data_IF_993793624767
#
_entry.id   IF_993793624767
#
_cell.length_a   1.000
_cell.length_b   1.000
_cell.length_c   1.000
_cell.angle_alpha   90.00
_cell.angle_beta   90.00
_cell.angle_gamma   90.00
#
_symmetry.space_group_name_H-M   'P 1'
#
loop_
_entity.id
_entity.type
_entity.pdbx_description
1 polymer ?
#
# COMPACT_ATOMS: atom_id res chain seq x y z
N UNK A 1 -15.79 3.60 -4.65
CA UNK A 1 -14.57 2.79 -5.37
C UNK A 1 -13.96 1.87 -4.57
N UNK A 2 -13.47 0.52 -5.03
CA UNK A 2 -12.71 -0.41 -3.92
C UNK A 2 -10.63 -0.48 -4.37
N UNK A 3 -10.25 -0.99 -3.61
CA UNK A 3 -8.57 -1.12 -4.06
C UNK A 3 -8.50 -2.77 -3.50
N UNK A 4 -8.42 -3.33 -4.12
CA UNK A 4 -8.33 -5.34 -3.54
C UNK A 4 -6.38 -5.09 -3.07
N UNK A 5 -6.40 -5.27 -2.09
CA UNK A 5 -4.51 -5.74 -1.98
C UNK A 5 -4.82 -7.41 -1.70
N UNK A 6 -3.51 -7.85 -2.24
CA UNK A 6 -3.61 -9.72 -2.40
C UNK A 6 -2.40 -10.01 -2.88
N UNK A 7 -2.14 -11.51 -2.38
CA UNK A 7 -0.84 -11.83 -2.85
C UNK A 7 -0.88 -12.20 -4.20
N UNK A 8 0.07 -12.16 -5.07
CA UNK A 8 0.15 -12.29 -6.23
C UNK A 8 -0.01 -13.32 -6.81
N UNK A 9 -0.09 -14.34 -6.24
CA UNK A 9 -0.58 -15.74 -6.50
C UNK A 9 -1.98 -15.70 -6.59
N UNK A 10 -3.13 -14.86 -6.11
CA UNK A 10 -4.79 -14.43 -6.21
C UNK A 10 -4.54 -13.74 -7.98
N UNK A 11 -3.72 -13.70 -8.43
CA UNK A 11 -3.99 -13.01 -10.09
C UNK A 11 -4.95 -13.31 -10.49
N UNK A 12 -5.25 -14.74 -10.92
CA UNK A 12 -6.45 -15.35 -11.75
C UNK A 12 -7.44 -14.79 -11.06
N UNK A 13 -7.79 -14.81 -9.46
CA UNK A 13 -8.81 -15.32 -9.32
C UNK A 13 -9.10 -13.26 -8.86
N UNK A 14 -9.19 -12.44 -9.15
CA UNK A 14 -9.63 -11.20 -9.70
C UNK A 14 -10.72 -11.14 -10.59
N UNK A 15 -11.77 -10.49 -9.75
CA UNK A 15 -13.70 -10.51 -10.77
C UNK A 15 -13.09 -9.51 -12.16
N UNK A 16 -14.24 -10.30 -12.93
CA UNK A 16 -13.91 -9.34 -14.25
C UNK A 16 -14.10 -8.27 -14.21
N UNK A 17 -12.78 -6.85 -15.17
CA UNK A 17 -13.48 -5.77 -15.24
C UNK A 17 -12.56 -5.22 -14.10
N UNK A 18 -11.84 -6.42 -13.28
CA UNK A 18 -10.57 -5.81 -12.16
C UNK A 18 -9.36 -5.42 -13.28
N UNK A 19 -8.65 -3.91 -12.80
CA UNK A 19 -7.82 -3.44 -13.27
C UNK A 19 -6.26 -3.94 -12.34
N UNK A 20 -5.20 -3.90 -12.39
CA UNK A 20 -4.03 -4.12 -12.03
C UNK A 20 -3.60 -2.90 -12.01
N UNK A 21 -3.21 -2.38 -10.90
CA UNK A 21 -2.76 -0.78 -10.43
C UNK A 21 -1.26 -1.19 -10.35
N UNK A 22 -1.07 -1.60 -9.41
CA UNK A 22 0.40 -2.08 -9.07
C UNK A 22 0.81 -3.97 -9.06
N UNK A 23 1.57 -4.52 -9.95
CA UNK A 23 1.59 -5.63 -9.88
C UNK A 23 3.51 -6.13 -10.29
N UNK A 24 4.38 -5.24 -10.02
CA UNK A 24 5.62 -5.35 -10.56
C UNK A 24 6.27 -5.74 -9.24
N UNK A 25 7.77 -5.48 -8.89
CA UNK A 25 8.31 -5.69 -7.75
C UNK A 25 7.62 -4.93 -6.69
N UNK A 26 8.35 -5.26 -5.13
CA UNK A 26 8.03 -4.73 -3.99
C UNK A 26 9.07 -4.98 -3.28
N UNK A 27 9.41 -3.83 -2.83
CA UNK A 27 10.22 -3.78 -1.56
C UNK A 27 10.05 -3.30 -0.47
N UNK A 28 9.81 -4.02 0.95
CA UNK A 28 9.95 -3.82 1.99
C UNK A 28 10.75 -2.79 2.80
N UNK A 29 10.20 -1.30 2.93
CA UNK A 29 10.60 -0.40 3.91
C UNK A 29 10.57 -0.63 5.49
N UNK A 30 9.76 -1.51 5.89
CA UNK A 30 8.94 -1.61 6.78
C UNK A 30 8.73 -3.19 7.44
N UNK A 31 7.92 -3.67 8.42
CA UNK A 31 7.61 -5.10 8.54
C UNK A 31 7.05 -5.96 7.16
N UNK A 32 7.24 -7.05 6.52
CA UNK A 32 6.96 -8.06 5.96
C UNK A 32 5.38 -7.78 5.65
N UNK A 33 4.70 -8.08 4.82
CA UNK A 33 3.14 -8.45 4.15
C UNK A 33 3.41 -9.83 4.70
N UNK A 34 2.32 -10.73 5.63
CA UNK A 34 2.52 -12.24 6.00
C UNK A 34 1.89 -13.09 4.77
N UNK A 35 2.19 -12.62 3.24
CA UNK A 35 1.45 -12.99 2.60
C UNK A 35 2.63 -12.68 0.69
N UNK A 36 3.71 -12.06 1.42
CA UNK A 36 4.90 -11.94 0.45
C UNK A 36 4.54 -10.16 -0.22
N UNK A 37 4.97 -10.54 -1.40
CA UNK A 37 4.46 -9.52 -2.18
C UNK A 37 3.72 -8.86 -2.32
N UNK A 38 2.62 -7.77 -2.35
CA UNK A 38 1.42 -7.19 -2.29
C UNK A 38 1.16 -7.26 -3.95
N UNK A 39 -0.09 -7.38 -4.49
CA UNK A 39 -0.46 -7.31 -5.84
C UNK A 39 -1.94 -6.44 -5.48
N UNK A 40 -1.87 -4.75 -6.05
CA UNK A 40 -2.99 -3.52 -5.79
C UNK A 40 -3.72 -3.94 -6.68
N UNK A 41 -5.06 -4.10 -7.08
CA UNK A 41 -6.06 -4.22 -7.62
C UNK A 41 -7.33 -2.98 -7.63
N UNK A 42 -7.59 -2.37 -8.99
CA UNK A 42 -8.68 -1.24 -8.78
C UNK A 42 -10.22 -2.17 -9.02
N UNK A 43 -10.49 -3.08 -8.54
CA UNK A 43 -11.90 -3.55 -8.59
C UNK A 43 -13.20 -2.57 -9.70
N UNK A 44 -13.92 -3.00 -9.99
CA UNK A 44 -15.02 -2.50 -10.87
C UNK A 44 -15.78 -1.95 -9.27
N UNK A 45 -16.60 -1.07 -9.85
CA UNK A 45 -17.91 -0.73 -8.99
C UNK A 45 -19.27 -1.69 -8.71
N UNK A 46 -19.37 -2.67 -9.39
CA UNK A 46 -19.76 -3.58 -9.19
C UNK A 46 -19.52 -4.79 -8.41
N UNK A 47 -18.16 -5.03 -7.91
CA UNK A 47 -17.54 -6.22 -7.40
C UNK A 47 -17.81 -6.77 -6.31
N UNK A 48 -18.77 -8.05 -6.14
CA UNK A 48 -19.18 -9.04 -5.32
C UNK A 48 -18.09 -9.26 -4.27
N UNK A 49 -17.85 -8.43 -3.23
CA UNK A 49 -17.34 -8.51 -2.18
C UNK A 49 -17.09 -10.21 -1.70
N UNK A 50 -18.70 -10.41 -1.12
CA UNK A 50 -18.55 -11.76 -0.70
C UNK A 50 -18.21 -13.20 -1.89
N UNK A 51 -18.67 -13.31 -3.00
CA UNK A 51 -17.72 -14.18 -3.97
C UNK A 51 -16.30 -13.96 -4.14
N UNK A 52 -15.73 -12.90 -4.03
CA UNK A 52 -14.22 -12.60 -3.95
C UNK A 52 -13.56 -13.41 -2.25
N UNK A 53 -14.07 -12.73 -1.48
CA UNK A 53 -13.97 -13.83 -0.44
C UNK A 53 -13.92 -14.98 -0.23
N UNK A 54 -15.24 -15.33 -0.36
CA UNK A 54 -15.38 -16.89 -0.78
C UNK A 54 -14.09 -17.34 -1.85
N UNK A 55 -13.80 -17.19 -2.89
CA UNK A 55 -13.03 -17.02 -3.77
C UNK A 55 -11.56 -17.48 -3.18
N UNK A 56 -10.93 -16.65 -2.38
CA UNK A 56 -9.61 -16.18 -2.20
C UNK A 56 -9.06 -17.49 -1.18
N UNK A 57 -10.34 -17.21 0.17
CA UNK A 57 -10.39 -18.06 1.53
C UNK A 57 -10.44 -19.80 0.80
N UNK A 58 -11.08 -20.26 -0.50
CA UNK A 58 -10.68 -21.47 -0.82
C UNK A 58 -9.45 -21.80 -1.44
N UNK A 59 -8.71 -20.49 -2.15
CA UNK A 59 -7.39 -20.59 -3.13
C UNK A 59 -6.12 -20.31 -1.78
N UNK A 60 -6.71 -20.52 -0.26
CA UNK A 60 -5.52 -20.55 0.35
C UNK A 60 -4.86 -18.79 0.61
N UNK A 61 -5.34 -18.06 -0.61
CA UNK A 61 -4.64 -16.47 -0.13
C UNK A 61 -5.71 -15.83 0.62
N UNK A 62 -4.13 -14.63 0.42
CA UNK A 62 -4.44 -13.74 1.91
C UNK A 62 -4.90 -12.00 0.32
N UNK A 63 -5.80 -11.66 1.24
CA UNK A 63 -6.26 -10.18 0.94
C UNK A 63 -7.32 -9.71 1.91
N UNK A 64 -7.46 -8.06 1.29
CA UNK A 64 -8.48 -7.41 1.62
C UNK A 64 -8.68 -6.13 1.18
N UNK A 65 -10.29 -6.05 0.55
CA UNK A 65 -10.59 -4.60 -0.05
C UNK A 65 -10.31 -3.35 1.04
N UNK A 66 -9.75 -2.26 0.09
CA UNK A 66 -9.81 -1.29 0.90
C UNK A 66 -10.99 -0.15 0.17
N UNK A 67 -11.81 0.76 0.49
CA UNK A 67 -12.31 2.42 -0.08
C UNK A 67 -11.14 3.15 -0.78
N UNK A 68 -11.18 2.96 -1.62
CA UNK A 68 -10.32 4.01 -2.72
C UNK A 68 -11.49 5.76 -2.48
N UNK A 69 -10.45 6.78 -2.67
CA UNK A 69 -10.96 7.96 -3.10
C UNK A 69 -10.57 9.02 -4.19
N UNK A 70 -9.35 7.97 -5.27
CA UNK A 70 -9.14 8.14 -6.40
C UNK A 70 -8.56 7.36 -7.39
N UNK A 71 -9.03 7.12 -8.58
CA UNK A 71 -8.49 6.69 -9.75
C UNK A 71 -6.72 6.59 -10.48
N UNK A 72 -6.37 5.26 -10.59
CA UNK A 72 -5.21 5.40 -10.54
C UNK A 72 -4.46 5.82 -11.91
N UNK A 73 -3.68 6.95 -11.84
CA UNK A 73 -2.86 7.50 -13.15
C UNK A 73 -2.30 6.57 -13.81
N UNK A 74 -1.42 7.88 -14.68
CA UNK A 74 -0.02 6.88 -15.38
C UNK A 74 0.77 6.73 -14.46
N UNK A 75 1.28 6.94 -12.95
CA UNK A 75 2.29 7.03 -12.47
C UNK A 75 2.54 5.26 -12.63
N UNK A 76 4.36 5.44 -12.00
CA UNK A 76 4.63 3.95 -11.96
C UNK A 76 5.28 3.10 -10.66
N UNK A 77 5.03 4.72 -9.92
CA UNK A 77 5.52 4.09 -8.58
C UNK A 77 4.50 4.07 -7.46
N UNK A 78 4.57 3.50 -6.74
CA UNK A 78 3.51 2.96 -5.37
C UNK A 78 4.06 2.99 -4.15
N UNK A 79 3.40 3.94 -3.42
CA UNK A 79 4.04 3.26 -1.69
C UNK A 79 1.98 2.40 -1.41
N UNK A 80 2.79 1.54 -1.07
CA UNK A 80 1.53 0.74 -0.04
C UNK A 80 1.96 0.70 1.54
N UNK A 81 0.88 0.82 1.94
CA UNK A 81 1.13 0.88 3.78
C UNK A 81 0.28 0.52 4.34
N UNK A 82 -0.20 -0.19 5.36
CA UNK A 82 -0.87 -1.11 6.13
C UNK A 82 -0.59 -0.61 7.70
N UNK A 83 -1.40 -0.03 8.86
CA UNK A 83 -1.16 -0.10 10.05
C UNK A 83 -1.94 -0.73 10.78
N UNK A 84 -1.75 -0.68 12.41
CA UNK A 84 -1.93 -0.97 13.23
C UNK A 84 -2.22 0.50 14.10
N UNK A 85 -3.36 0.74 14.50
CA UNK A 85 -3.17 2.08 15.39
C UNK A 85 -2.56 1.73 16.90
N UNK A 86 -1.45 1.89 17.55
CA UNK A 86 -1.42 2.40 18.88
C UNK A 86 -1.91 3.29 20.00
N UNK A 87 -1.17 4.68 19.15
CA UNK A 87 -2.04 5.82 19.69
C UNK A 87 -2.45 6.51 18.77
N UNK A 88 -4.06 6.68 18.55
CA UNK A 88 -4.47 7.26 17.35
C UNK A 88 -4.43 9.17 17.52
N UNK A 89 -4.61 9.02 19.01
CA UNK A 89 -4.72 10.70 19.49
C UNK A 89 -2.90 11.64 18.80
N UNK A 90 -1.72 10.69 19.02
CA UNK A 90 -0.46 11.01 18.96
C UNK A 90 -0.06 10.94 17.42
N UNK A 91 -1.02 10.25 16.99
CA UNK A 91 -1.27 9.93 15.27
C UNK A 91 -1.67 11.35 14.38
N UNK A 92 -2.40 11.86 14.90
CA UNK A 92 -2.96 13.20 14.73
C UNK A 92 -2.43 14.60 13.42
N UNK A 93 -1.06 14.68 14.74
CA UNK A 93 0.12 15.72 13.96
C UNK A 93 0.43 15.06 12.56
N UNK A 94 0.89 13.70 12.91
CA UNK A 94 1.31 13.16 11.15
C UNK A 94 0.06 12.99 10.05
N UNK A 95 -0.86 12.69 10.54
CA UNK A 95 -1.83 12.67 9.58
C UNK A 95 -2.22 14.27 8.86
N UNK A 96 -2.11 14.96 9.75
CA UNK A 96 -2.15 16.56 9.28
C UNK A 96 -1.52 16.84 8.29
N UNK A 97 -0.01 17.08 8.43
CA UNK A 97 1.04 17.34 7.78
C UNK A 97 1.65 16.25 6.84
N UNK A 98 1.44 14.86 7.02
CA UNK A 98 1.77 14.46 5.54
C UNK A 98 1.41 14.51 4.25
N UNK A 99 -0.14 15.10 4.26
CA UNK A 99 -0.42 14.94 2.43
C UNK A 99 0.44 16.25 1.67
N UNK A 100 0.93 17.38 2.76
CA UNK A 100 1.68 18.80 1.97
C UNK A 100 2.74 18.12 1.34
N UNK A 101 3.50 17.19 2.42
CA UNK A 101 4.59 16.42 1.91
C UNK A 101 5.05 15.60 0.60
N UNK A 102 3.27 14.72 0.95
CA UNK A 102 3.38 13.46 -0.77
C UNK A 102 3.24 14.55 -1.21
N UNK A 103 2.42 15.60 -1.42
CA UNK A 103 1.92 16.30 -2.48
C UNK A 103 3.25 17.05 -2.85
N UNK A 104 4.28 17.53 -2.27
CA UNK A 104 6.04 18.37 -3.09
C UNK A 104 6.15 17.28 -3.68
N UNK A 105 6.40 15.71 -3.78
CA UNK A 105 6.84 15.21 -4.63
C UNK A 105 5.99 14.64 -5.33
N UNK A 106 4.85 14.88 -5.81
CA UNK A 106 4.30 14.82 -6.72
C UNK A 106 3.30 13.79 -6.64
N UNK A 107 3.44 13.07 -5.36
CA UNK A 107 2.48 12.09 -4.91
C UNK A 107 1.14 12.08 -4.49
N UNK A 108 0.26 11.44 -5.20
CA UNK A 108 -1.20 11.46 -5.64
C UNK A 108 -2.21 10.20 -4.13
N UNK A 109 -2.85 10.48 -3.54
CA UNK A 109 -3.43 9.47 -2.35
C UNK A 109 -4.73 8.53 -3.37
N UNK A 110 -4.30 7.05 -3.90
CA UNK A 110 -5.46 6.47 -4.08
C UNK A 110 -6.26 5.97 -2.86
N UNK A 111 -5.61 5.65 -1.72
CA UNK A 111 -6.44 5.28 -0.50
C UNK A 111 -5.93 5.86 0.51
N UNK A 112 -6.47 6.77 1.52
CA UNK A 112 -6.24 7.52 2.36
C UNK A 112 -6.96 6.97 3.69
N UNK A 113 -6.77 5.86 4.20
CA UNK A 113 -7.72 5.15 5.71
C UNK A 113 -8.84 5.06 5.68
N UNK A 114 -9.54 4.42 4.60
CA UNK A 114 -10.98 4.15 3.63
C UNK A 114 -11.03 2.88 4.68
N UNK A 115 -12.04 2.17 4.57
CA UNK A 115 -13.02 1.21 5.11
C UNK A 115 -11.73 0.28 5.10
N UNK A 116 -11.51 -0.49 5.32
CA UNK A 116 -11.05 -1.89 5.39
C UNK A 116 -12.07 -3.26 5.49
N UNK A 117 -12.32 -3.97 4.13
CA UNK A 117 -13.08 -5.43 4.78
C UNK A 117 -12.28 -6.50 4.21
N UNK A 118 -11.80 -6.76 5.33
CA UNK A 118 -11.31 -8.49 5.18
C UNK A 118 -11.90 -9.21 4.35
N UNK A 119 -11.01 -9.82 3.51
CA UNK A 119 -11.20 -11.06 2.71
C UNK A 119 -10.60 -12.53 2.86
N UNK A 120 -9.28 -12.22 3.24
CA UNK A 120 -8.85 -13.68 3.72
C UNK A 120 -7.40 -13.71 3.97
N UNK A 121 -6.96 -14.52 5.36
CA UNK A 121 -5.96 -14.13 5.46
C UNK A 121 -5.79 -13.37 6.79
N UNK A 122 -4.57 -13.89 7.85
CA UNK A 122 -4.71 -13.32 9.44
C UNK A 122 -4.66 -12.12 9.84
N UNK A 123 -3.94 -11.51 8.75
CA UNK A 123 -3.57 -9.92 8.61
C UNK A 123 -4.49 -8.97 8.07
N UNK A 124 -5.34 -8.08 9.44
CA UNK A 124 -6.05 -7.06 8.94
C UNK A 124 -6.08 -6.21 9.12
N UNK A 125 -5.26 -4.69 8.32
CA UNK A 125 -5.01 -3.29 9.07
C UNK A 125 -5.71 -2.82 9.67
N UNK A 126 -5.89 -1.99 10.34
CA UNK A 126 -7.02 -0.71 10.43
C UNK A 126 -6.86 0.25 9.55
N UNK A 127 -6.30 0.83 9.29
CA UNK A 127 -5.83 1.87 7.77
C UNK A 127 -4.65 1.12 7.36
N UNK A 128 -4.94 1.81 5.81
CA UNK A 128 -4.62 1.50 4.61
C UNK A 128 -3.94 2.81 3.67
N UNK A 129 -2.99 2.97 3.38
CA UNK A 129 -2.57 4.34 2.57
C UNK A 129 -1.78 3.26 1.22
N UNK A 130 -2.62 4.46 -0.21
CA UNK A 130 -2.01 3.98 -0.88
C UNK A 130 -1.68 4.89 -2.03
N UNK A 131 -0.32 5.27 -1.84
CA UNK A 131 0.06 6.74 -2.95
C UNK A 131 0.66 6.21 -4.30
N UNK A 132 0.54 7.06 -4.91
CA UNK A 132 0.76 6.93 -6.60
C UNK A 132 1.87 8.27 -6.97
N UNK A 133 2.88 7.89 -7.56
CA UNK A 133 3.78 8.56 -7.77
C UNK A 133 4.54 8.78 -9.48
N UNK A 134 5.34 9.75 -10.00
CA UNK A 134 5.74 9.39 -11.49
C UNK A 134 6.55 7.87 -11.45
N UNK A 135 7.62 7.60 -10.62
CA UNK A 135 8.07 6.23 -10.64
C UNK A 135 8.49 5.53 -9.26
N UNK A 136 9.19 4.45 -9.02
CA UNK A 136 9.83 4.12 -8.25
C UNK A 136 10.96 4.90 -7.04
N UNK A 137 11.67 5.57 -8.15
CA UNK A 137 12.80 6.76 -7.38
C UNK A 137 11.86 7.86 -6.76
N UNK A 138 11.24 8.28 -7.67
CA UNK A 138 9.93 9.51 -6.82
C UNK A 138 9.54 9.26 -5.39
N UNK A 139 9.05 7.83 -5.22
CA UNK A 139 8.36 7.12 -4.08
C UNK A 139 9.37 7.27 -3.49
N UNK A 140 10.49 6.71 -3.41
CA UNK A 140 12.03 6.42 -2.74
C UNK A 140 12.01 7.72 -2.15
N UNK A 141 12.33 8.80 -2.85
CA UNK A 141 13.02 10.04 -2.36
C UNK A 141 11.97 10.75 -1.88
N UNK A 142 10.45 10.63 -1.60
CA UNK A 142 9.77 11.32 -0.77
C UNK A 142 10.26 10.20 0.38
N UNK A 143 9.98 9.03 0.49
CA UNK A 143 10.28 8.40 1.99
C UNK A 143 11.55 8.48 2.86
N UNK A 144 12.61 8.84 1.68
CA UNK A 144 13.88 8.83 2.41
C UNK A 144 14.13 10.28 2.72
N UNK A 145 13.16 11.84 2.52
CA UNK A 145 13.68 13.25 2.54
C UNK A 145 13.61 13.54 3.77
N UNK A 146 14.47 14.59 3.75
CA UNK A 146 14.63 15.27 4.97
C UNK A 146 13.34 15.85 5.81
N UNK A 147 12.23 16.29 4.63
CA UNK A 147 11.08 16.78 5.06
C UNK A 147 9.96 15.55 5.48
N UNK A 148 9.98 14.76 4.83
CA UNK A 148 9.48 13.59 5.42
C UNK A 148 10.12 12.74 7.24
N UNK A 149 11.29 12.81 6.98
CA UNK A 149 11.70 12.34 8.40
C UNK A 149 11.45 12.27 9.91
N UNK A 150 10.99 13.98 10.11
CA UNK A 150 10.38 14.43 11.55
C UNK A 150 9.00 13.36 11.22
N UNK A 151 8.17 13.23 10.05
CA UNK A 151 6.57 13.17 10.28
C UNK A 151 6.93 10.95 10.80
N UNK A 152 7.86 10.11 9.98
CA UNK A 152 7.92 9.15 9.98
C UNK A 152 8.32 8.81 11.33
N UNK A 153 9.17 9.64 12.17
CA UNK A 153 9.16 9.03 13.80
C UNK A 153 7.93 9.26 14.39
N UNK A 154 6.73 10.77 14.22
CA UNK A 154 5.51 9.79 14.41
C UNK A 154 5.05 8.87 14.87
N UNK A 155 5.03 8.65 13.04
CA UNK A 155 4.21 7.71 12.62
C UNK A 155 4.51 6.13 13.63
N UNK A 156 5.86 6.15 13.55
CA UNK A 156 6.39 4.63 14.11
C UNK A 156 6.25 4.73 15.95
N UNK A 157 6.10 5.98 15.83
CA UNK A 157 6.01 5.92 17.38
C UNK A 157 4.52 5.63 17.96
N UNK A 158 3.63 5.68 17.23
CA UNK A 158 1.93 5.93 17.28
C UNK A 158 1.42 4.65 16.62
N UNK A 159 1.78 4.25 15.54
CA UNK A 159 1.38 2.80 15.09
C UNK A 159 2.43 1.73 14.88
N UNK A 160 1.84 0.54 14.30
CA UNK A 160 2.62 -0.55 13.89
C UNK A 160 2.12 -0.42 12.70
N UNK A 161 3.45 -0.41 11.82
CA UNK A 161 3.02 -0.34 9.81
C UNK A 161 3.78 -1.80 9.11
N UNK A 162 3.16 -2.14 8.17
CA UNK A 162 3.80 -2.60 7.33
C UNK A 162 4.01 -1.57 5.99
N UNK A 163 5.05 -1.43 5.42
CA UNK A 163 5.08 -0.26 4.25
C UNK A 163 6.03 -0.90 3.80
N UNK A 164 5.90 -0.51 1.85
CA UNK A 164 6.84 -0.81 1.13
C UNK A 164 6.67 -0.01 -0.66
N UNK A 165 7.63 0.13 -1.27
CA UNK A 165 7.60 0.67 -2.30
C UNK A 165 7.22 -0.46 -3.46
N UNK A 166 6.29 0.16 -4.51
CA UNK A 166 6.25 -1.23 -5.56
C UNK A 166 6.20 -0.33 -6.50
N UNK A 167 6.57 -1.25 -7.83
CA UNK A 167 6.18 -0.98 -9.20
C UNK A 167 4.95 -1.23 -9.78
N UNK A 168 4.30 -0.14 -10.80
CA UNK A 168 3.81 -0.88 -11.62
C UNK A 168 3.57 -2.52 -12.88
N UNK A 169 4.88 -2.34 -12.66
CA UNK A 169 5.27 -3.86 -13.71
C UNK A 169 6.42 -3.08 -13.31
N UNK A 170 7.18 -4.67 -13.93
CA UNK A 170 8.67 -4.96 -13.97
C UNK A 170 9.08 -4.92 -12.71
N UNK A 171 10.71 -4.50 -12.86
CA UNK A 171 11.70 -4.69 -11.44
C UNK A 171 11.71 -2.87 -10.40
N UNK A 172 12.18 -2.78 -9.86
CA UNK A 172 12.55 -1.68 -9.22
C UNK A 172 13.70 -1.32 -9.06
N UNK A 173 13.78 -0.02 -9.13
CA UNK A 173 15.15 0.24 -9.28
C UNK A 173 16.22 0.24 -8.24
N UNK A 174 17.84 -0.22 -8.84
CA UNK A 174 18.76 -0.76 -7.52
C UNK A 174 18.90 0.24 -6.57
N UNK A 175 18.58 1.34 -6.77
CA UNK A 175 18.70 2.64 -5.12
C UNK A 175 17.27 2.01 -4.46
N UNK A 176 16.24 1.29 -4.56
CA UNK A 176 14.87 1.15 -3.87
C UNK A 176 15.27 0.33 -3.57
N UNK A 177 15.88 -1.07 -4.08
CA UNK A 177 16.54 -2.43 -3.25
C UNK A 177 17.37 -1.90 -2.37
N UNK A 178 18.90 -1.12 -2.24
CA UNK A 178 19.68 -0.92 -1.57
C UNK A 178 18.98 -0.33 -0.73
N UNK A 179 18.13 0.88 -0.22
CA UNK A 179 17.18 1.85 0.82
C UNK A 179 16.70 0.27 1.47
N UNK A 180 15.75 -0.16 0.79
CA UNK A 180 14.88 -1.14 1.48
C UNK A 180 15.87 -2.45 2.72
N UNK A 181 17.28 -2.61 2.14
CA UNK A 181 18.19 -3.41 2.99
C UNK A 181 18.47 -2.70 4.24
N UNK A 182 18.60 -1.22 4.01
CA UNK A 182 19.27 -0.32 5.04
C UNK A 182 18.04 -0.29 5.84
N UNK A 183 16.94 -0.41 5.51
CA UNK A 183 15.61 0.21 6.77
C UNK A 183 15.21 -1.41 6.91
N UNK A 184 15.27 -2.32 6.76
CA UNK A 184 15.49 -3.97 6.83
C UNK A 184 16.12 -4.10 8.62
N UNK A 185 16.95 -3.33 8.47
CA UNK A 185 18.07 -3.36 9.60
C UNK A 185 17.55 -2.47 11.12
N UNK A 186 16.59 -1.70 11.05
CA UNK A 186 15.96 -0.77 11.93
C UNK A 186 14.98 -1.67 12.74
#
# INVERSE_FOLDING_TARGET
MHYLVVSKSASSLLPPGSRIVAGGEFASFERPWSFGAPLVARLPDNADLGQLESALSAAGCNGFAVEGQDEPGGGTGYVLGGHLMRDPEGFKPYAAAVPDVVKSYGGRFLVRGGAVTPLAGAFVPQRVVLTEYADPETALAWYTSDAYAPLLKIRLQTTEARLGIMARAGGLPPAVHAAARSYSSI
#
